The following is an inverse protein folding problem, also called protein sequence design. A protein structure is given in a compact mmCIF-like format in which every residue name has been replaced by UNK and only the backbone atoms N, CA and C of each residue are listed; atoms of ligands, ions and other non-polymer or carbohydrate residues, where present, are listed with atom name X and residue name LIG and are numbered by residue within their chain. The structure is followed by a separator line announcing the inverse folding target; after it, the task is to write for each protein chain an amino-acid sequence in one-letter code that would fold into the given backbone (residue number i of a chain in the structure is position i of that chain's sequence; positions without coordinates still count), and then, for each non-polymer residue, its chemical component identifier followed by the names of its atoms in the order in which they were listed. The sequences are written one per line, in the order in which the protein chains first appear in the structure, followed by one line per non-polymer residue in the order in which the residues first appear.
data_IF_855041370943
#
_entry.id   IF_855041370943
#
_cell.length_a   1.000
_cell.length_b   1.000
_cell.length_c   1.000
_cell.angle_alpha   90.00
_cell.angle_beta   90.00
_cell.angle_gamma   90.00
#
_symmetry.space_group_name_H-M   'P 1'
#
loop_
_entity.id
_entity.type
_entity.pdbx_description
1 polymer ?
#
# COMPACT_ATOMS: atom_id res chain seq x y z
N UNK A 1 -3.03 16.77 2.38
CA UNK A 1 -3.56 15.39 3.00
C UNK A 1 -4.73 14.65 1.87
N UNK A 2 -4.38 13.30 1.41
CA UNK A 2 -5.56 12.83 0.82
C UNK A 2 -7.04 13.32 1.73
N UNK A 3 -8.49 13.09 1.28
CA UNK A 3 -9.07 13.05 1.68
C UNK A 3 -10.07 11.93 1.61
N UNK A 4 -10.99 11.14 2.70
CA UNK A 4 -11.32 10.47 2.66
C UNK A 4 -13.05 10.76 1.07
N UNK A 5 -13.13 9.85 0.73
CA UNK A 5 -13.79 9.98 -0.03
C UNK A 5 -15.66 9.70 0.14
N UNK A 6 -16.49 9.95 -1.18
CA UNK A 6 -18.01 9.79 -0.59
C UNK A 6 -18.63 8.67 -0.23
N UNK A 7 -17.40 7.82 -0.54
CA UNK A 7 -18.28 6.39 -0.41
C UNK A 7 -17.74 5.59 0.95
N UNK A 8 -17.22 6.37 1.85
CA UNK A 8 -16.63 6.26 2.98
C UNK A 8 -17.98 7.01 3.96
N UNK A 9 -17.90 6.16 5.27
CA UNK A 9 -18.90 6.57 6.04
C UNK A 9 -19.13 8.17 6.53
N UNK A 10 -20.60 8.92 6.26
CA UNK A 10 -20.45 9.67 6.51
C UNK A 10 -19.55 10.55 7.69
N UNK A 11 -19.02 9.83 8.49
CA UNK A 11 -18.61 10.79 9.48
C UNK A 11 -17.04 10.32 9.44
N UNK A 12 -16.31 9.80 8.96
CA UNK A 12 -15.04 9.82 8.30
C UNK A 12 -14.83 11.08 6.95
N UNK A 13 -15.81 11.54 6.35
CA UNK A 13 -15.66 11.75 4.85
C UNK A 13 -15.25 13.01 5.20
N UNK A 14 -14.48 13.98 4.23
CA UNK A 14 -12.94 14.64 4.18
C UNK A 14 -12.63 14.57 5.19
N UNK A 15 -11.94 13.84 6.03
CA UNK A 15 -11.30 13.65 7.05
C UNK A 15 -9.79 13.11 6.25
N UNK A 16 -9.10 13.55 7.22
CA UNK A 16 -7.47 13.08 6.76
C UNK A 16 -7.77 11.55 6.87
N UNK A 17 -7.19 10.49 6.11
CA UNK A 17 -6.73 9.35 6.79
C UNK A 17 -5.82 9.09 7.81
N UNK A 18 -5.78 7.93 8.30
CA UNK A 18 -5.16 8.03 9.68
C UNK A 18 -3.66 7.52 9.53
N UNK A 19 -3.55 6.37 7.94
CA UNK A 19 -2.49 5.77 8.01
C UNK A 19 -1.46 6.64 7.48
N UNK A 20 -0.77 7.77 7.81
CA UNK A 20 0.59 8.65 6.49
C UNK A 20 1.69 7.80 6.88
N UNK A 21 1.71 7.22 8.29
CA UNK A 21 3.05 6.49 8.50
C UNK A 21 3.36 5.40 7.24
N UNK A 22 2.33 4.55 6.63
CA UNK A 22 2.26 3.65 5.62
C UNK A 22 3.34 4.16 4.48
N UNK A 23 3.11 5.98 4.08
CA UNK A 23 3.99 6.53 3.48
C UNK A 23 5.69 6.63 3.87
N UNK A 24 6.71 5.96 3.18
CA UNK A 24 7.76 6.81 3.20
C UNK A 24 8.33 8.13 3.65
N UNK A 25 7.53 8.32 2.50
CA UNK A 25 7.57 10.02 2.19
C UNK A 25 7.59 10.96 3.69
N UNK A 26 6.33 10.24 4.27
CA UNK A 26 5.79 11.19 5.27
C UNK A 26 6.44 10.68 6.31
N UNK A 27 6.95 9.21 6.60
CA UNK A 27 7.84 8.60 7.90
C UNK A 27 9.17 9.40 7.94
N UNK A 28 9.56 10.26 7.04
CA UNK A 28 10.89 10.74 6.85
C UNK A 28 10.47 12.23 7.90
N UNK A 29 8.81 12.73 7.67
CA UNK A 29 8.22 13.98 8.47
C UNK A 29 8.76 13.28 10.27
N UNK A 30 8.01 12.24 9.87
CA UNK A 30 7.72 12.11 11.46
C UNK A 30 9.07 11.66 12.09
N UNK A 31 10.16 10.86 11.61
CA UNK A 31 11.54 11.29 12.21
C UNK A 31 12.01 12.78 12.32
N UNK A 32 11.92 13.87 11.61
CA UNK A 32 12.57 14.97 11.80
C UNK A 32 11.75 15.41 13.08
N UNK A 33 10.43 15.42 12.97
CA UNK A 33 9.67 15.32 14.44
C UNK A 33 10.04 15.25 15.33
N UNK A 34 10.68 14.03 15.88
CA UNK A 34 10.95 12.91 16.24
C UNK A 34 12.28 13.80 17.22
N UNK A 35 13.19 13.77 15.85
CA UNK A 35 14.32 14.67 16.40
C UNK A 35 14.68 15.84 16.62
N UNK A 36 13.68 16.89 16.34
CA UNK A 36 13.53 17.80 16.45
C UNK A 36 12.88 18.11 18.26
N UNK A 37 12.17 17.57 18.48
CA UNK A 37 11.73 17.32 20.14
C UNK A 37 12.59 16.69 20.91
N UNK A 38 13.15 15.44 20.76
CA UNK A 38 14.40 14.91 21.49
C UNK A 38 15.48 15.81 21.92
N UNK A 39 15.88 17.23 20.69
CA UNK A 39 17.11 17.90 20.49
C UNK A 39 16.33 18.62 21.64
N UNK A 40 15.29 18.88 21.19
CA UNK A 40 14.78 20.18 23.12
C UNK A 40 14.84 19.56 23.95
N UNK A 41 14.36 18.91 24.33
CA UNK A 41 14.44 17.61 25.77
C UNK A 41 15.66 17.25 26.51
N UNK A 42 16.74 17.00 25.21
CA UNK A 42 18.02 16.70 25.33
C UNK A 42 19.18 16.99 24.56
N UNK A 43 19.28 18.90 24.89
CA UNK A 43 20.19 19.37 23.55
C UNK A 43 21.31 18.94 23.74
N UNK A 44 22.01 18.15 25.05
CA UNK A 44 23.02 17.73 24.76
C UNK A 44 23.79 16.86 23.94
N UNK A 45 22.62 16.10 23.22
CA UNK A 45 22.78 14.85 22.57
C UNK A 45 22.22 15.52 21.02
N UNK A 46 21.91 16.69 20.63
CA UNK A 46 21.37 16.81 19.68
C UNK A 46 21.63 16.97 17.75
N UNK A 47 23.48 16.65 18.00
CA UNK A 47 24.13 16.63 17.06
C UNK A 47 23.72 14.88 16.69
N UNK A 48 23.68 13.42 17.60
CA UNK A 48 23.22 12.75 17.50
C UNK A 48 22.16 12.17 16.87
N UNK A 49 20.98 12.69 17.47
CA UNK A 49 19.10 12.93 17.19
C UNK A 49 19.44 13.49 15.84
N UNK A 50 20.16 14.66 15.31
CA UNK A 50 20.34 14.44 13.80
C UNK A 50 20.89 13.92 12.97
N UNK A 51 21.89 12.98 13.29
CA UNK A 51 22.39 12.58 12.43
C UNK A 51 21.80 11.47 12.17
N UNK A 52 21.62 10.52 13.54
CA UNK A 52 20.57 9.25 13.11
C UNK A 52 19.47 9.49 12.76
N UNK A 53 18.48 10.97 12.51
CA UNK A 53 17.22 11.01 11.86
C UNK A 53 18.23 11.28 10.25
N UNK A 54 18.74 11.89 9.87
CA UNK A 54 19.18 11.87 8.68
C UNK A 54 19.84 10.60 8.53
N UNK A 55 20.52 9.57 8.96
CA UNK A 55 20.84 8.33 8.31
C UNK A 55 19.41 7.67 7.93
N UNK A 56 18.16 7.29 8.99
CA UNK A 56 17.27 6.86 8.68
C UNK A 56 16.17 7.21 7.46
N UNK A 57 16.14 8.70 7.53
CA UNK A 57 15.31 9.46 6.39
C UNK A 57 15.90 8.75 5.21
N UNK A 58 17.35 8.52 4.66
CA UNK A 58 18.16 8.04 4.09
C UNK A 58 17.76 6.65 2.95
N UNK A 59 17.52 5.53 4.43
CA UNK A 59 16.89 4.45 4.24
C UNK A 59 15.33 4.75 3.95
N UNK A 60 14.43 5.02 4.02
CA UNK A 60 13.26 5.50 3.87
C UNK A 60 13.29 6.18 2.47
N UNK A 61 13.60 7.04 2.51
CA UNK A 61 13.79 7.47 1.00
C UNK A 61 14.51 6.38 -0.07
N UNK A 62 15.27 5.34 0.04
CA UNK A 62 15.80 4.42 -0.45
C UNK A 62 14.36 2.92 -0.99
N UNK A 63 13.84 3.07 0.02
CA UNK A 63 12.55 1.89 0.22
C UNK A 63 11.41 2.78 -1.15
N UNK A 64 11.52 4.35 -1.10
CA UNK A 64 10.25 5.19 -1.49
C UNK A 64 11.31 5.30 -3.25
N UNK A 65 11.88 4.86 -3.81
CA UNK A 65 12.77 5.26 -4.99
C UNK A 65 12.61 4.21 -5.76
N UNK A 66 12.60 2.54 -4.58
CA UNK A 66 12.45 1.48 -5.07
C UNK A 66 11.02 1.23 -5.45
N UNK A 67 10.39 1.45 -4.51
CA UNK A 67 9.08 1.10 -5.27
C UNK A 67 8.61 1.86 -6.32
N UNK A 68 9.25 3.32 -6.23
CA UNK A 68 8.59 4.40 -7.14
C UNK A 68 9.15 3.79 -8.76
N UNK A 69 10.89 3.35 -8.82
CA UNK A 69 11.33 2.82 -9.85
C UNK A 69 10.53 1.66 -10.61
N UNK A 70 10.71 0.57 -10.03
CA UNK A 70 9.60 -0.80 -9.95
C UNK A 70 8.44 -0.15 -10.97
N UNK A 71 7.33 0.66 -10.43
CA UNK A 71 6.13 1.18 -11.04
C UNK A 71 6.23 1.89 -12.12
N UNK A 72 7.10 2.53 -12.14
CA UNK A 72 7.52 3.20 -13.77
C UNK A 72 7.63 2.66 -15.11
N UNK A 73 8.08 1.51 -14.88
CA UNK A 73 8.10 0.12 -15.57
C UNK A 73 6.38 -0.20 -15.99
N UNK A 74 5.51 0.07 -15.55
CA UNK A 74 4.32 -0.43 -15.33
C UNK A 74 3.41 0.90 -16.44
N UNK A 75 2.77 0.24 -17.60
CA UNK A 75 1.78 1.22 -17.99
C UNK A 75 0.83 2.17 -17.19
N UNK A 76 0.50 3.22 -17.74
CA UNK A 76 0.03 4.08 -16.29
C UNK A 76 -1.66 3.67 -15.92
N UNK A 77 -2.16 3.22 -17.01
CA UNK A 77 -3.83 2.53 -16.28
C UNK A 77 -3.19 1.44 -15.43
N UNK A 78 -2.35 0.40 -15.09
CA UNK A 78 -2.16 -0.62 -14.30
C UNK A 78 -1.19 0.07 -13.23
N UNK A 79 -1.46 0.93 -12.97
CA UNK A 79 -0.90 1.67 -11.38
C UNK A 79 -1.59 1.70 -10.78
N UNK A 80 -1.90 0.82 -10.00
CA UNK A 80 -3.30 0.80 -9.37
C UNK A 80 -2.78 -0.17 -7.98
N UNK A 81 -3.32 0.20 -6.55
CA UNK A 81 -3.53 -0.53 -5.40
C UNK A 81 -4.17 -0.79 -4.61
N UNK A 82 -4.77 -2.08 -5.02
CA UNK A 82 -6.17 -2.42 -4.28
C UNK A 82 -5.79 -3.27 -3.25
N UNK A 83 -6.65 -2.81 -2.35
CA UNK A 83 -6.80 -3.15 -0.38
C UNK A 83 -7.77 -3.87 -0.17
N UNK A 84 -7.50 -4.58 1.23
CA UNK A 84 -9.26 -4.60 1.63
C UNK A 84 -9.50 -3.18 2.73
N UNK A 85 -8.57 -2.71 3.25
CA UNK A 85 -8.58 -0.82 3.93
C UNK A 85 -8.14 -0.03 3.10
N UNK A 86 -8.81 1.25 3.43
CA UNK A 86 -7.73 2.40 3.11
C UNK A 86 -7.00 2.93 4.01
N UNK A 87 -5.75 1.71 3.67
CA UNK A 87 -4.83 2.15 4.69
C UNK A 87 -3.24 2.63 3.97
N UNK A 88 -3.31 2.80 2.67
CA UNK A 88 -2.26 3.13 1.61
C UNK A 88 -2.51 4.47 1.40
N UNK A 89 -3.78 5.22 1.58
CA UNK A 89 -3.62 6.86 -0.02
C UNK A 89 -2.37 7.38 0.21
N UNK A 90 -1.89 7.43 1.22
CA UNK A 90 -0.31 8.25 1.20
C UNK A 90 0.50 7.68 0.51
N UNK A 91 1.15 6.86 0.48
CA UNK A 91 1.52 5.76 -0.51
C UNK A 91 1.22 5.58 -1.54
N UNK A 92 0.13 5.63 -1.93
CA UNK A 92 -0.79 5.50 -3.58
C UNK A 92 -0.55 7.29 -4.04
N UNK A 93 -0.53 7.81 -3.41
CA UNK A 93 -0.53 9.46 -3.92
C UNK A 93 1.08 9.55 -4.48
N UNK A 94 2.08 9.33 -3.10
CA UNK A 94 3.67 9.33 -3.24
C UNK A 94 4.16 8.56 -4.25
N UNK A 95 3.41 7.26 -4.70
CA UNK A 95 3.99 6.55 -4.92
C UNK A 95 3.14 6.43 -7.17
N UNK A 96 2.36 7.40 -6.57
CA UNK A 96 1.61 7.41 -8.20
C UNK A 96 0.49 6.26 -9.20
N UNK A 97 -0.39 5.86 -7.47
CA UNK A 97 -0.96 4.70 -7.45
C UNK A 97 -2.33 5.10 -7.07
N UNK A 98 -3.40 4.54 -8.43
CA UNK A 98 -4.34 4.60 -8.19
C UNK A 98 -4.67 3.83 -7.09
N UNK A 99 -5.62 4.05 -5.72
CA UNK A 99 -6.25 3.14 -4.75
C UNK A 99 -7.46 2.95 -4.88
N UNK A 100 -7.85 1.71 -4.52
CA UNK A 100 -9.02 0.94 -4.50
C UNK A 100 -9.24 -0.04 -3.36
N UNK A 101 -10.10 -0.08 -2.46
CA UNK A 101 -9.83 -0.99 -0.80
C UNK A 101 -11.94 -1.15 -0.70
N UNK A 102 -11.78 -2.38 -0.46
CA UNK A 102 -13.26 -2.36 0.00
C UNK A 102 -13.78 -1.89 1.34
N UNK A 103 -13.44 -1.15 2.10
CA UNK A 103 -13.76 -0.60 3.81
C UNK A 103 -12.53 0.64 3.58
N UNK A 104 -12.98 2.13 4.06
CA UNK A 104 -12.56 2.67 4.50
C UNK A 104 -11.55 3.54 5.73
N UNK A 105 -11.50 2.90 6.15
CA UNK A 105 -10.55 2.88 8.06
C UNK A 105 -11.53 2.04 8.84
N UNK A 106 -11.30 0.78 9.61
CA UNK A 106 -11.55 0.18 10.83
C UNK A 106 -11.63 -0.79 10.30
N UNK A 107 -10.41 -1.98 10.86
CA UNK A 107 -10.38 -3.45 10.66
C UNK A 107 -12.39 -4.43 11.40
N UNK A 108 -13.06 -3.32 12.04
CA UNK A 108 -14.61 -3.46 12.17
C UNK A 108 -15.56 -3.28 11.23
N UNK A 109 -15.04 -2.56 10.06
CA UNK A 109 -15.93 -2.66 9.16
C UNK A 109 -15.79 -3.78 7.74
N UNK A 110 -16.76 -4.46 7.69
CA UNK A 110 -16.82 -5.36 6.80
C UNK A 110 -16.76 -5.32 5.81
N UNK A 111 -16.50 -5.95 4.17
CA UNK A 111 -16.51 -5.79 2.81
C UNK A 111 -18.17 -6.02 2.57
N UNK A 112 -18.84 -4.73 1.97
CA UNK A 112 -19.94 -5.24 1.81
C UNK A 112 -20.45 -5.76 0.28
N UNK A 113 -21.18 -6.47 -0.19
CA UNK A 113 -21.37 -7.14 -1.88
C UNK A 113 -21.47 -5.92 -2.54
N UNK A 114 -21.67 -4.78 -2.17
CA UNK A 114 -21.52 -3.25 -3.50
C UNK A 114 -20.08 -2.73 -3.13
N UNK A 115 -19.06 -3.23 -2.14
CA UNK A 115 -17.63 -2.79 -2.29
C UNK A 115 -17.16 -3.91 -3.13
N UNK A 116 -17.44 -4.95 -2.70
CA UNK A 116 -16.84 -5.87 -3.58
C UNK A 116 -17.02 -6.12 -4.84
N UNK A 117 -18.47 -5.81 -5.75
CA UNK A 117 -18.42 -5.45 -6.95
C UNK A 117 -18.00 -4.37 -7.66
N UNK A 118 -17.55 -3.26 -6.97
CA UNK A 118 -17.28 -2.12 -7.47
C UNK A 118 -15.75 -1.97 -7.51
N UNK A 119 -14.61 -3.43 -6.55
CA UNK A 119 -13.73 -3.39 -6.23
C UNK A 119 -13.04 -4.41 -7.75
N UNK A 120 -13.77 -5.46 -8.05
CA UNK A 120 -14.33 -5.70 -9.38
C UNK A 120 -13.92 -5.35 -10.64
N UNK A 121 -14.96 -4.27 -10.55
CA UNK A 121 -15.29 -3.50 -11.37
C UNK A 121 -13.94 -2.78 -12.07
N UNK A 122 -13.58 -2.03 -11.12
CA UNK A 122 -11.98 -1.52 -10.93
C UNK A 122 -11.35 -2.16 -11.43
N UNK A 123 -10.57 -3.50 -10.37
CA UNK A 123 -9.38 -4.55 -11.19
C UNK A 123 -9.53 -4.76 -12.73
N UNK A 124 -10.87 -4.93 -13.49
CA UNK A 124 -11.38 -5.13 -14.78
C UNK A 124 -11.24 -3.77 -15.63
N UNK A 125 -10.98 -2.88 -15.06
CA UNK A 125 -10.94 -1.93 -16.03
C UNK A 125 -9.87 -0.81 -16.13
N UNK A 126 -8.71 -1.41 -14.95
CA UNK A 126 -7.27 -0.91 -14.87
C UNK A 126 -6.63 -1.77 -14.99
N UNK A 127 -7.22 -3.31 -15.37
CA UNK A 127 -6.11 -4.23 -15.92
C UNK A 127 -5.27 -4.53 -14.45
N UNK A 128 -6.11 -4.51 -13.87
CA UNK A 128 -5.09 -4.57 -12.10
C UNK A 128 -4.62 -6.23 -12.08
N UNK A 129 -3.09 -6.43 -12.60
CA UNK A 129 -2.70 -7.94 -12.36
C UNK A 129 -2.60 -8.84 -10.86
N UNK A 130 -2.71 -8.07 -9.74
CA UNK A 130 -2.70 -8.57 -8.23
C UNK A 130 -3.79 -7.49 -7.49
N UNK A 131 -4.32 -8.50 -6.49
CA UNK A 131 -4.76 -7.21 -5.23
C UNK A 131 -4.69 -7.51 -4.10
N UNK A 132 -4.65 -7.27 -3.00
CA UNK A 132 -3.98 -7.51 -1.57
C UNK A 132 -4.66 -7.58 -0.23
N UNK A 133 -4.30 -7.33 0.98
CA UNK A 133 -4.98 -7.94 1.73
C UNK A 133 -3.99 -7.58 2.67
N UNK A 134 -4.66 -6.66 4.14
CA UNK A 134 -3.62 -6.56 5.42
C UNK A 134 -3.49 -7.87 6.22
N UNK A 135 -2.46 -7.59 6.93
CA UNK A 135 -2.30 -8.60 7.72
C UNK A 135 -3.41 -8.71 9.29
N UNK A 136 -3.99 -7.76 9.45
CA UNK A 136 -5.16 -7.82 10.74
C UNK A 136 -6.16 -7.75 10.01
N UNK A 137 -6.50 -8.04 8.99
CA UNK A 137 -7.79 -8.47 8.63
C UNK A 137 -8.04 -9.78 7.69
N UNK A 138 -9.39 -10.53 7.83
CA UNK A 138 -9.60 -11.11 6.51
C UNK A 138 -9.96 -11.04 5.16
N UNK A 139 -9.00 -11.74 4.53
CA UNK A 139 -8.48 -11.56 2.91
C UNK A 139 -9.78 -12.28 2.15
N UNK A 140 -10.93 -13.21 3.08
CA UNK A 140 -11.86 -13.33 2.09
C UNK A 140 -12.48 -12.73 1.33
N UNK A 141 -12.77 -11.74 1.15
CA UNK A 141 -13.74 -10.78 -0.18
C UNK A 141 -12.24 -10.36 -1.06
N UNK A 142 -11.64 -10.14 -0.50
CA UNK A 142 -10.52 -10.11 -1.40
C UNK A 142 -10.16 -11.28 -2.50
N UNK A 143 -10.00 -12.27 -1.94
CA UNK A 143 -9.71 -13.65 -2.41
C UNK A 143 -10.58 -13.73 -3.63
N UNK A 144 -12.52 -13.42 -3.09
CA UNK A 144 -13.69 -13.16 -3.98
C UNK A 144 -12.94 -12.64 -5.30
N UNK A 145 -12.48 -11.41 -5.12
CA UNK A 145 -12.85 -10.19 -6.03
C UNK A 145 -11.37 -10.58 -6.96
N UNK A 146 -10.33 -11.41 -6.65
CA UNK A 146 -9.11 -11.98 -7.20
C UNK A 146 -9.83 -13.03 -8.34
N UNK A 147 -10.73 -13.76 -7.42
CA UNK A 147 -11.22 -14.99 -8.49
C UNK A 147 -12.45 -14.28 -9.52
N UNK A 148 -13.06 -13.37 -9.35
CA UNK A 148 -14.39 -12.58 -9.83
C UNK A 148 -13.69 -12.11 -11.29
N UNK A 149 -12.32 -11.19 -10.83
CA UNK A 149 -11.72 -10.09 -11.84
C UNK A 149 -10.83 -10.85 -12.96
N UNK A 150 -10.37 -11.91 -11.96
CA UNK A 150 -9.01 -12.65 -13.04
C UNK A 150 -7.57 -12.19 -12.23
N UNK A 151 -7.54 -11.27 -11.34
CA UNK A 151 -6.39 -10.86 -10.67
C UNK A 151 -5.82 -11.82 -9.92
N UNK A 152 -4.46 -11.75 -9.95
CA UNK A 152 -3.99 -12.86 -8.25
C UNK A 152 -4.30 -12.32 -7.39
N UNK A 153 -3.77 -12.68 -6.44
CA UNK A 153 -3.96 -12.09 -5.17
C UNK A 153 -2.15 -12.46 -4.80
N UNK A 154 -2.09 -10.94 -4.47
CA UNK A 154 -0.49 -10.68 -5.12
C UNK A 154 0.05 -10.85 -3.33
N UNK A 155 -0.59 -11.08 -2.40
CA UNK A 155 0.05 -11.03 -0.56
C UNK A 155 -0.43 -10.69 0.27
N UNK A 156 -0.31 -10.22 1.37
CA UNK A 156 -0.37 -9.80 2.30
C UNK A 156 0.31 -8.58 2.81
N UNK A 157 -0.41 -7.38 2.82
CA UNK A 157 0.89 -6.96 3.49
C UNK A 157 0.29 -6.28 4.76
N UNK A 158 1.97 -5.95 5.22
CA UNK A 158 1.85 -5.31 7.07
C UNK A 158 1.18 -3.78 7.42
N UNK A 159 -0.11 -3.33 8.30
CA UNK A 159 -0.27 -2.41 8.58
C UNK A 159 -1.07 -2.42 10.31
N UNK A 160 -0.18 -1.11 10.58
CA UNK A 160 -1.00 -1.52 12.45
C UNK A 160 -0.35 -2.07 13.29
N UNK A 161 0.55 -2.93 12.59
CA UNK A 161 1.17 -4.00 13.39
C UNK A 161 2.42 -5.12 12.79
N UNK A 162 3.74 -5.13 13.83
CA UNK A 162 4.83 -5.54 13.34
C UNK A 162 4.78 -7.52 13.60
N UNK A 163 5.64 -7.60 13.50
CA UNK A 163 6.02 -9.15 13.76
C UNK A 163 6.86 -9.57 14.56
N UNK A 164 6.54 -10.97 15.10
CA UNK A 164 7.51 -11.26 15.84
C UNK A 164 8.89 -11.12 15.74
N UNK A 165 10.09 -10.86 16.41
CA UNK A 165 11.35 -10.72 16.62
C UNK A 165 12.43 -11.54 15.50
N UNK A 166 10.99 -13.09 14.95
CA UNK A 166 12.02 -13.76 14.12
C UNK A 166 10.83 -13.65 12.87
N UNK A 167 9.81 -12.96 12.44
CA UNK A 167 9.17 -12.94 11.38
C UNK A 167 9.56 -12.20 10.80
N UNK A 168 8.57 -11.74 9.56
CA UNK A 168 9.09 -10.94 8.72
C UNK A 168 9.04 -9.67 8.25
N UNK A 169 8.48 -9.24 9.76
CA UNK A 169 8.53 -7.67 9.90
C UNK A 169 8.89 -6.85 10.95
N UNK A 170 9.45 -7.24 11.49
CA UNK A 170 10.50 -7.11 13.19
C UNK A 170 10.44 -5.28 13.29
N UNK A 171 10.71 -5.11 12.86
CA UNK A 171 11.09 -3.46 12.84
C UNK A 171 9.81 -3.05 11.32
N UNK A 172 9.69 -1.43 11.80
CA UNK A 172 8.62 -0.44 10.99
C UNK A 172 10.01 -0.82 9.43
N UNK A 173 10.75 -0.49 9.53
CA UNK A 173 11.47 0.05 7.90
C UNK A 173 11.48 -1.19 7.26
N UNK A 174 11.39 -2.72 8.26
CA UNK A 174 11.59 -4.34 7.71
C UNK A 174 9.74 -4.08 6.70
N UNK A 175 8.83 -3.66 7.69
CA UNK A 175 7.19 -3.23 7.27
C UNK A 175 7.39 -2.63 6.03
N UNK A 176 7.51 -1.55 5.74
CA UNK A 176 8.16 -0.21 4.79
C UNK A 176 8.49 -1.52 3.39
N UNK A 177 9.48 -2.41 3.77
CA UNK A 177 10.19 -2.82 2.35
C UNK A 177 9.72 -4.06 2.60
N UNK A 178 8.94 -5.12 3.45
CA UNK A 178 8.47 -5.98 2.65
C UNK A 178 6.79 -5.47 1.96
N UNK A 179 6.15 -4.56 2.39
CA UNK A 179 5.32 -4.44 1.82
C UNK A 179 5.59 -3.74 0.07
N UNK A 180 6.98 -2.69 -0.18
CA UNK A 180 6.97 -2.99 -1.25
C UNK A 180 7.49 -3.84 -2.08
N UNK A 181 8.06 -4.86 -1.85
CA UNK A 181 8.53 -5.84 -2.44
C UNK A 181 7.29 -6.52 -2.32
N UNK A 182 6.55 -7.26 -1.43
CA UNK A 182 5.42 -7.50 -2.32
C UNK A 182 4.24 -6.94 -2.83
N UNK A 183 3.76 -5.16 -3.31
CA UNK A 183 3.64 -4.71 -4.04
C UNK A 183 4.34 -4.55 -5.83
N UNK A 184 5.58 -4.56 -5.33
CA UNK A 184 6.24 -4.92 -7.12
C UNK A 184 6.29 -6.10 -7.51
N UNK A 185 6.19 -7.02 -6.86
CA UNK A 185 6.60 -8.74 -7.23
C UNK A 185 4.61 -8.94 -7.64
N UNK A 186 3.67 -8.27 -6.99
CA UNK A 186 2.38 -9.34 -7.48
C UNK A 186 2.19 -7.58 -8.87
N UNK A 187 2.60 -6.79 -9.07
CA UNK A 187 2.40 -5.44 -9.97
C UNK A 187 4.06 -5.65 -10.73
N UNK A 188 3.84 -7.03 -11.65
CA UNK A 188 4.99 -6.99 -12.42
C UNK A 188 5.16 -6.42 -13.85
N UNK A 189 6.01 -5.34 -13.97
CA UNK A 189 6.05 -5.03 -15.44
C UNK A 189 6.06 -5.76 -16.95
N UNK A 190 5.88 -4.89 -17.60
CA UNK A 190 5.87 -5.72 -18.98
C UNK A 190 6.79 -7.06 -19.09
N UNK A 191 7.98 -6.67 -18.72
CA UNK A 191 9.07 -7.51 -19.11
C UNK A 191 8.96 -9.15 -18.38
N UNK A 192 8.49 -9.25 -17.06
CA UNK A 192 8.25 -10.22 -16.13
C UNK A 192 7.22 -11.40 -16.71
N UNK A 193 6.29 -11.20 -17.40
CA UNK A 193 5.14 -11.79 -17.35
C UNK A 193 4.54 -11.88 -18.95
N UNK A 194 5.11 -11.18 -19.49
CA UNK A 194 4.55 -11.60 -21.09
C UNK A 194 4.46 -12.87 -21.84
N UNK A 195 4.22 -13.86 -20.94
CA UNK A 195 3.93 -15.52 -21.53
C UNK A 195 2.85 -16.03 -21.08
N UNK A 196 2.20 -15.20 -19.95
CA UNK A 196 1.41 -15.63 -18.84
C UNK A 196 0.13 -15.27 -19.36
N UNK A 197 -0.28 -13.89 -19.84
CA UNK A 197 -1.26 -13.00 -20.42
C UNK A 197 -2.05 -13.38 -21.55
N UNK A 198 -1.17 -13.96 -22.57
CA UNK A 198 -1.80 -14.23 -24.18
C UNK A 198 -2.34 -15.74 -24.09
N UNK A 199 -2.94 -16.20 -23.14
CA UNK A 199 -3.48 -17.78 -23.16
C UNK A 199 -5.14 -17.34 -22.22
N UNK A 200 -5.05 -16.35 -21.86
CA UNK A 200 -6.47 -16.15 -21.14
C UNK A 200 -7.48 -15.66 -21.40
N UNK A 201 -7.29 -14.78 -22.59
CA UNK A 201 -8.34 -13.89 -23.40
C UNK A 201 -8.59 -14.67 -25.06
N UNK A 202 -7.76 -15.67 -25.08
CA UNK A 202 -8.59 -16.68 -26.18
C UNK A 202 -9.56 -17.55 -26.22
N UNK A 203 -10.80 -17.66 -25.13
CA UNK A 203 -11.32 -18.44 -25.64
C UNK A 203 -12.82 -17.79 -25.23
N UNK A 204 -13.56 -16.73 -26.13
CA UNK A 204 -15.20 -16.64 -25.97
C UNK A 204 -15.39 -15.87 -27.37
N UNK A 205 -15.58 -16.32 -28.28
CA UNK A 205 -16.07 -16.29 -29.28
C UNK A 205 -16.97 -17.92 -30.54
N UNK A 206 -17.47 -18.04 -30.21
CA UNK A 206 -18.51 -18.70 -31.38
C UNK A 206 -19.80 -18.96 -30.46
#
# INVERSE_FOLDING_TARGET
PPALGDDTAAQYQGKAPAHAGMSPVNAQVYVQNLADAFAELDPAHADDYAANAAAYSAELAAVHDELTTALDTLPEGHRALVTCEGAFPYLARDAGLAEKYLWAVNAEQQATPQSVVGAIEFVEQHDVPAVFCESTVSDDAMQQVARESGAAFGGTLYVDSLSAPDGPVPTYLDLLRHDTETIVAGLPGPTAGGAAWARAGGRRRA
#
